data_IF_381151972089
#
_entry.id   IF_381151972089
#
_cell.length_a   1.000
_cell.length_b   1.000
_cell.length_c   1.000
_cell.angle_alpha   90.00
_cell.angle_beta   90.00
_cell.angle_gamma   90.00
#
_symmetry.space_group_name_H-M   'P 1'
#
loop_
_entity.id
_entity.type
_entity.pdbx_description
1 polymer ?
#
# COMPACT_ATOMS: atom_id res chain seq x y z
N UNK A 1 -56.61 -29.69 -48.83
CA UNK A 1 -57.28 -29.24 -48.29
C UNK A 1 -56.70 -28.68 -47.03
N UNK A 2 -55.88 -27.57 -47.29
CA UNK A 2 -56.07 -26.13 -46.73
C UNK A 2 -54.82 -25.49 -45.83
N UNK A 3 -53.66 -25.62 -46.67
CA UNK A 3 -53.54 -24.13 -46.19
C UNK A 3 -53.75 -23.01 -44.91
N UNK A 4 -52.63 -22.19 -44.97
CA UNK A 4 -52.49 -21.04 -43.86
C UNK A 4 -50.91 -21.00 -43.17
N UNK A 5 -50.19 -20.29 -43.31
CA UNK A 5 -49.26 -19.15 -43.66
C UNK A 5 -49.80 -18.29 -42.34
N UNK A 6 -48.94 -17.67 -42.57
CA UNK A 6 -48.40 -17.00 -40.91
C UNK A 6 -47.12 -16.83 -40.85
N UNK A 7 -46.61 -16.00 -41.89
CA UNK A 7 -44.68 -15.17 -41.34
C UNK A 7 -45.09 -14.09 -40.49
N UNK A 8 -44.21 -14.26 -39.55
CA UNK A 8 -43.87 -12.71 -38.47
C UNK A 8 -42.23 -12.70 -38.47
N UNK A 9 -41.65 -11.81 -39.12
CA UNK A 9 -40.46 -10.99 -39.18
C UNK A 9 -40.62 -10.23 -37.69
N UNK A 10 -39.94 -10.62 -37.04
CA UNK A 10 -39.78 -9.79 -35.45
C UNK A 10 -38.36 -9.47 -35.21
N UNK A 11 -37.32 -8.63 -35.78
CA UNK A 11 -36.70 -7.86 -35.18
C UNK A 11 -34.95 -8.34 -34.39
N UNK A 12 -34.35 -8.52 -35.21
CA UNK A 12 -33.13 -9.08 -34.16
C UNK A 12 -32.49 -7.48 -33.32
N UNK A 13 -32.87 -8.05 -31.90
CA UNK A 13 -31.81 -7.25 -31.16
C UNK A 13 -30.88 -7.78 -30.95
N UNK A 14 -29.48 -7.34 -31.33
CA UNK A 14 -28.42 -7.68 -30.87
C UNK A 14 -27.58 -6.93 -29.67
N UNK A 15 -27.63 -7.47 -28.77
CA UNK A 15 -27.43 -7.52 -27.49
C UNK A 15 -26.11 -7.95 -26.92
N UNK A 16 -24.87 -7.62 -27.58
CA UNK A 16 -23.81 -7.93 -27.60
C UNK A 16 -23.49 -7.60 -26.41
N UNK A 17 -23.90 -8.54 -25.01
CA UNK A 17 -23.27 -8.77 -23.85
C UNK A 17 -21.95 -8.36 -23.54
N UNK A 18 -21.27 -7.55 -23.34
CA UNK A 18 -19.68 -7.42 -22.93
C UNK A 18 -19.71 -8.52 -22.14
N UNK A 19 -19.00 -9.34 -22.58
CA UNK A 19 -18.02 -10.74 -21.53
C UNK A 19 -17.37 -10.35 -21.11
N UNK A 20 -17.57 -10.45 -19.54
CA UNK A 20 -16.85 -10.05 -18.46
C UNK A 20 -15.59 -10.90 -18.63
N UNK A 21 -14.31 -10.25 -18.85
CA UNK A 21 -13.14 -11.16 -18.96
C UNK A 21 -13.18 -12.49 -17.69
N UNK A 22 -13.05 -13.45 -18.53
CA UNK A 22 -13.55 -14.87 -17.72
C UNK A 22 -12.18 -15.22 -16.97
N UNK A 23 -11.94 -15.03 -15.56
CA UNK A 23 -11.87 -15.27 -14.51
C UNK A 23 -11.24 -17.12 -15.09
N UNK A 24 -10.01 -17.31 -15.07
CA UNK A 24 -9.90 -19.58 -15.41
C UNK A 24 -10.21 -19.69 -13.79
N UNK A 25 -11.04 -20.67 -14.12
CA UNK A 25 -11.66 -21.91 -13.62
C UNK A 25 -10.76 -22.20 -12.55
N UNK A 26 -9.45 -21.90 -11.98
CA UNK A 26 -8.45 -22.56 -11.43
C UNK A 26 -9.04 -22.28 -9.52
N UNK A 27 -8.82 -23.29 -9.01
CA UNK A 27 -9.64 -23.59 -7.53
C UNK A 27 -8.77 -22.62 -6.82
N UNK A 28 -9.68 -21.44 -6.26
CA UNK A 28 -8.81 -20.71 -5.54
C UNK A 28 -8.60 -20.78 -4.31
N UNK A 29 -7.46 -21.17 -3.18
CA UNK A 29 -7.64 -21.57 -1.74
C UNK A 29 -6.95 -20.23 -0.85
N UNK A 30 -7.66 -19.45 -0.73
CA UNK A 30 -7.76 -18.00 0.22
C UNK A 30 -7.46 -18.49 1.25
N UNK A 31 -5.84 -17.78 1.94
CA UNK A 31 -5.19 -18.01 3.18
C UNK A 31 -5.92 -17.04 4.25
N UNK A 32 -6.24 -17.02 4.92
CA UNK A 32 -6.97 -16.36 6.21
C UNK A 32 -6.35 -16.63 7.56
N UNK A 33 -5.80 -15.87 8.06
CA UNK A 33 -4.73 -15.01 9.24
C UNK A 33 -5.40 -14.34 9.95
N UNK A 34 -5.77 -13.85 11.24
CA UNK A 34 -6.15 -12.64 11.83
C UNK A 34 -4.89 -12.94 13.34
N UNK A 35 -4.76 -11.72 13.84
CA UNK A 35 -3.70 -11.41 15.09
C UNK A 35 -4.80 -10.47 15.89
N UNK A 36 -4.77 -10.50 16.95
CA UNK A 36 -4.71 -9.34 17.70
C UNK A 36 -3.63 -8.50 18.36
N UNK A 37 -3.29 -7.27 18.27
CA UNK A 37 -2.60 -6.34 18.29
C UNK A 37 -2.51 -5.32 19.43
N UNK A 38 -1.83 -5.17 20.89
CA UNK A 38 -2.27 -4.14 21.77
C UNK A 38 -1.88 -3.29 21.48
N UNK A 39 -2.35 -2.21 20.43
CA UNK A 39 -1.66 -1.10 20.12
C UNK A 39 -3.10 -0.37 19.04
N UNK A 40 -2.91 1.21 19.36
CA UNK A 40 -3.76 1.69 18.86
C UNK A 40 -3.86 1.02 16.90
N UNK A 41 -5.34 1.51 15.81
CA UNK A 41 -5.22 1.67 15.15
C UNK A 41 -4.04 2.13 14.04
N UNK A 42 -4.17 3.47 14.37
CA UNK A 42 -3.05 3.80 13.58
C UNK A 42 -1.77 3.37 13.68
N UNK A 43 -1.14 2.94 14.93
CA UNK A 43 -0.01 2.48 15.15
C UNK A 43 0.33 0.89 14.76
N UNK A 44 -0.61 0.32 14.66
CA UNK A 44 -0.63 -0.77 13.72
C UNK A 44 -0.22 -0.63 12.31
N UNK A 45 -1.41 0.47 11.78
CA UNK A 45 -1.38 0.67 10.37
C UNK A 45 -0.18 1.29 10.14
N UNK A 46 0.74 1.99 10.67
CA UNK A 46 1.67 2.70 10.40
C UNK A 46 3.49 2.21 10.41
N UNK A 47 3.05 1.21 11.40
CA UNK A 47 4.27 0.12 11.08
C UNK A 47 3.78 -0.73 9.76
N UNK A 48 2.62 -1.78 9.65
CA UNK A 48 2.20 -2.33 8.63
C UNK A 48 3.22 -1.08 7.16
N UNK A 49 2.63 -0.06 6.87
CA UNK A 49 3.17 0.52 5.88
C UNK A 49 4.58 1.46 5.55
N UNK A 50 5.20 0.95 6.76
CA UNK A 50 6.71 0.74 6.37
C UNK A 50 7.76 -0.37 5.70
N UNK A 51 7.26 -0.66 5.03
CA UNK A 51 7.76 -2.01 3.86
C UNK A 51 8.63 -2.02 3.81
N UNK A 52 9.95 -1.45 4.05
CA UNK A 52 11.10 -1.41 4.14
C UNK A 52 11.83 -2.08 5.62
N UNK A 53 10.93 -1.81 6.66
CA UNK A 53 10.93 -2.85 8.21
C UNK A 53 10.66 -4.17 8.20
N UNK A 54 9.43 -4.19 6.73
CA UNK A 54 9.07 -5.66 6.63
C UNK A 54 10.13 -7.45 6.67
N UNK A 55 11.28 -6.92 6.37
CA UNK A 55 12.46 -7.83 7.06
C UNK A 55 12.73 -8.33 8.09
N UNK A 56 12.20 -7.50 9.57
CA UNK A 56 11.83 -7.11 10.98
C UNK A 56 11.22 -8.30 11.38
N UNK A 57 9.96 -8.66 10.61
CA UNK A 57 8.89 -9.36 10.90
C UNK A 57 8.76 -10.89 9.85
N UNK A 58 9.14 -10.15 8.74
CA UNK A 58 8.12 -11.69 7.45
C UNK A 58 9.70 -11.96 7.42
N UNK A 59 9.84 -13.28 7.60
CA UNK A 59 11.02 -14.32 7.89
C UNK A 59 11.50 -14.21 6.45
N UNK A 60 10.50 -14.47 5.34
CA UNK A 60 11.00 -14.46 4.33
C UNK A 60 11.57 -13.45 3.14
N UNK A 61 11.04 -12.42 3.59
CA UNK A 61 11.31 -11.07 2.93
C UNK A 61 12.74 -10.70 2.98
N UNK A 62 13.81 -11.04 2.24
CA UNK A 62 15.07 -10.13 2.73
C UNK A 62 15.11 -8.60 2.18
N UNK A 63 14.18 -8.14 1.60
CA UNK A 63 14.44 -6.92 1.81
C UNK A 63 12.83 -6.45 0.53
N UNK A 64 12.35 -5.20 0.94
CA UNK A 64 11.44 -4.55 0.50
C UNK A 64 11.46 -2.98 0.71
N UNK A 65 11.18 -2.26 -0.52
CA UNK A 65 11.26 -1.32 -1.20
C UNK A 65 10.16 -0.29 -1.67
N UNK A 66 9.30 1.08 -1.47
CA UNK A 66 8.44 1.02 -2.30
C UNK A 66 8.88 2.36 -3.56
N UNK A 67 8.84 1.71 -4.55
CA UNK A 67 9.24 2.28 -5.71
C UNK A 67 8.57 2.97 -6.20
N UNK A 68 7.10 3.70 -6.02
CA UNK A 68 6.36 4.88 -6.26
C UNK A 68 5.15 4.50 -5.12
N UNK A 69 4.27 5.60 -5.00
CA UNK A 69 3.14 5.43 -4.51
C UNK A 69 2.09 4.38 -3.94
N UNK A 70 2.25 3.37 -5.22
CA UNK A 70 1.26 2.51 -5.46
C UNK A 70 1.99 1.48 -5.73
N UNK A 71 2.98 0.93 -6.01
CA UNK A 71 4.29 -0.11 -6.29
C UNK A 71 5.32 -0.67 -5.31
N UNK A 72 5.07 -1.45 -4.57
CA UNK A 72 5.91 -2.25 -3.36
C UNK A 72 7.13 -3.01 -4.00
N UNK A 73 8.38 -2.88 -4.76
CA UNK A 73 9.17 -4.15 -5.07
C UNK A 73 9.36 -5.08 -3.65
N UNK A 74 9.54 -6.55 -3.77
CA UNK A 74 10.26 -7.23 -2.52
C UNK A 74 10.98 -8.26 -3.38
N UNK A 75 11.91 -8.31 -2.53
CA UNK A 75 12.85 -9.56 -2.82
C UNK A 75 12.71 -10.53 -1.37
N UNK A 76 12.47 -11.75 -1.74
CA UNK A 76 11.72 -13.11 -0.91
C UNK A 76 12.72 -14.23 -1.06
N UNK A 77 13.14 -14.54 -0.10
CA UNK A 77 13.68 -16.12 -0.23
C UNK A 77 12.85 -17.37 0.07
N UNK A 78 12.82 -18.20 -0.84
CA UNK A 78 11.93 -19.65 -0.71
C UNK A 78 12.78 -20.74 -0.95
N UNK A 79 13.41 -21.13 0.03
CA UNK A 79 14.17 -22.84 -0.50
C UNK A 79 15.18 -22.25 -0.95
N UNK A 80 15.71 -21.64 -0.03
CA UNK A 80 17.12 -20.98 -0.49
C UNK A 80 17.33 -20.09 -2.09
N UNK A 81 16.28 -20.12 -2.85
CA UNK A 81 16.28 -19.25 -3.79
C UNK A 81 15.51 -18.09 -3.52
N UNK A 82 16.31 -17.18 -3.49
CA UNK A 82 15.66 -15.45 -3.60
C UNK A 82 15.13 -15.04 -5.13
N UNK A 83 14.20 -14.15 -5.14
CA UNK A 83 13.18 -13.68 -6.18
C UNK A 83 12.88 -12.49 -6.09
N UNK A 84 12.81 -11.56 -6.90
CA UNK A 84 12.13 -10.18 -6.31
C UNK A 84 11.04 -10.21 -7.59
N UNK A 85 9.94 -9.35 -7.14
CA UNK A 85 9.10 -9.26 -8.00
C UNK A 85 8.04 -7.96 -7.10
N UNK A 86 7.46 -7.47 -7.68
CA UNK A 86 6.73 -6.19 -7.45
C UNK A 86 5.04 -6.32 -7.05
N UNK A 87 4.68 -5.82 -6.30
CA UNK A 87 2.93 -5.66 -5.83
C UNK A 87 2.83 -4.28 -6.02
N UNK A 88 1.13 -4.14 -6.74
CA UNK A 88 0.90 -3.31 -7.39
C UNK A 88 -0.44 -2.91 -6.07
N UNK A 89 -0.05 -2.05 -5.34
CA UNK A 89 -1.33 -1.64 -4.34
C UNK A 89 -2.73 -0.97 -5.58
N UNK A 90 -3.46 -1.47 -5.19
CA UNK A 90 -5.18 -1.86 -6.01
C UNK A 90 -6.11 -0.31 -5.04
N UNK A 91 -6.06 -0.53 -3.42
CA UNK A 91 -6.78 -0.09 -2.97
C UNK A 91 -5.81 0.23 -1.37
N UNK A 92 -6.07 1.62 -0.84
CA UNK A 92 -5.05 1.58 0.45
C UNK A 92 -5.62 2.77 1.01
N UNK A 93 -6.43 2.29 2.21
CA UNK A 93 -7.20 3.77 2.81
C UNK A 93 -6.60 3.55 4.34
N UNK A 94 -5.81 4.83 5.11
CA UNK A 94 -5.16 4.85 6.56
C UNK A 94 -6.33 4.12 7.57
N UNK A 95 -5.57 3.22 8.13
CA UNK A 95 -6.17 2.73 9.78
C UNK A 95 -7.13 1.73 9.65
N UNK A 96 -7.89 1.47 7.88
CA UNK A 96 -8.76 0.38 7.38
C UNK A 96 -8.08 -0.75 6.62
N UNK A 97 -7.49 -0.83 5.64
CA UNK A 97 -7.06 -1.30 5.06
C UNK A 97 -5.98 -1.22 3.66
N UNK A 98 -5.40 -2.52 3.76
CA UNK A 98 -4.61 -2.41 1.98
C UNK A 98 -4.83 -3.68 1.04
N UNK A 99 -5.43 -3.40 -0.05
CA UNK A 99 -5.44 -4.20 -1.03
C UNK A 99 -3.92 -4.25 -2.13
N UNK A 100 -3.23 -5.33 -2.78
CA UNK A 100 -2.53 -5.58 -3.52
C UNK A 100 -2.61 -6.85 -4.48
N UNK A 101 -2.11 -6.71 -5.51
CA UNK A 101 -1.88 -7.47 -6.50
C UNK A 101 -0.23 -7.88 -7.00
N UNK A 102 -0.13 -9.27 -7.16
CA UNK A 102 1.28 -9.89 -7.37
C UNK A 102 0.63 -10.47 -8.96
N UNK A 103 1.48 -10.20 -10.11
CA UNK A 103 1.04 -10.88 -11.31
C UNK A 103 2.54 -11.90 -11.65
N UNK A 104 3.27 -11.29 -11.46
CA UNK A 104 3.83 -12.21 -11.22
C UNK A 104 5.02 -13.36 -10.16
N UNK A 105 6.16 -13.88 -10.77
CA UNK A 105 6.03 -15.12 -9.57
C UNK A 105 5.46 -16.15 -9.01
N UNK A 106 5.25 -15.25 -7.52
CA UNK A 106 4.21 -15.98 -6.63
C UNK A 106 3.02 -14.91 -6.81
N UNK A 107 2.54 -15.29 -7.83
CA UNK A 107 1.20 -14.54 -8.27
C UNK A 107 0.37 -14.61 -7.70
N UNK A 108 -0.32 -13.56 -7.06
CA UNK A 108 -1.57 -13.38 -5.76
C UNK A 108 -2.04 -12.19 -5.36
N UNK A 109 -3.36 -12.03 -5.18
CA UNK A 109 -4.23 -10.85 -4.44
C UNK A 109 -4.26 -10.84 -3.12
N UNK A 110 -3.97 -9.87 -2.67
CA UNK A 110 -3.88 -10.30 -0.75
C UNK A 110 -4.57 -8.72 -0.36
N UNK A 111 -5.29 -8.96 0.66
CA UNK A 111 -5.83 -8.27 1.60
C UNK A 111 -5.27 -7.83 2.77
N UNK A 112 -5.18 -6.93 3.58
CA UNK A 112 -4.92 -6.40 5.01
C UNK A 112 -5.69 -5.60 5.56
N UNK A 113 -6.54 -5.80 6.35
CA UNK A 113 -7.60 -4.83 7.37
C UNK A 113 -7.16 -4.65 8.83
N UNK A 114 -7.51 -3.74 9.29
CA UNK A 114 -6.90 -3.19 10.36
C UNK A 114 -8.55 -2.88 11.20
N UNK A 115 -8.93 -3.67 12.20
CA UNK A 115 -10.33 -3.61 13.42
C UNK A 115 -9.98 -3.16 14.41
N UNK A 116 -10.12 -1.51 14.90
CA UNK A 116 -10.02 -0.78 16.19
C UNK A 116 -11.42 -1.96 17.18
N UNK A 117 -10.63 -2.90 18.28
CA UNK A 117 -11.47 -3.24 19.06
C UNK A 117 -11.81 -2.83 20.41
N UNK A 118 -10.66 -2.06 20.92
CA UNK A 118 -10.63 -0.88 21.38
C UNK A 118 -9.44 -0.28 21.53
N UNK A 119 -9.62 1.25 22.42
CA UNK A 119 -7.90 2.45 22.07
C UNK A 119 -7.07 1.80 21.79
N UNK A 120 -6.29 0.65 22.32
CA UNK A 120 -5.10 -0.14 22.51
C UNK A 120 -5.54 -1.42 21.96
N UNK A 121 -6.22 -1.50 21.17
CA UNK A 121 -6.09 -2.93 20.50
C UNK A 121 -7.00 -2.97 19.72
N UNK A 122 -5.75 -3.53 18.58
CA UNK A 122 -6.62 -3.75 16.84
C UNK A 122 -6.36 -4.89 16.80
N UNK A 123 -7.17 -5.98 15.47
CA UNK A 123 -6.97 -6.70 15.02
C UNK A 123 -7.03 -6.69 13.70
N UNK A 124 -5.53 -7.09 13.34
CA UNK A 124 -5.09 -7.30 11.96
C UNK A 124 -5.63 -8.67 11.52
N UNK A 125 -6.22 -8.21 10.00
CA UNK A 125 -6.05 -9.66 9.47
C UNK A 125 -5.94 -9.84 7.94
N UNK A 126 -5.48 -10.83 7.66
CA UNK A 126 -4.60 -10.60 6.00
C UNK A 126 -5.18 -11.85 5.37
N UNK A 127 -5.31 -11.55 4.18
CA UNK A 127 -6.37 -12.46 3.20
C UNK A 127 -5.35 -12.43 2.10
N UNK A 128 -4.87 -13.57 1.87
CA UNK A 128 -4.33 -14.21 0.30
C UNK A 128 -4.92 -15.15 -0.26
N UNK A 129 -4.71 -14.81 -1.61
CA UNK A 129 -5.49 -15.46 -2.50
C UNK A 129 -4.54 -15.89 -3.73
N UNK A 130 -3.97 -17.19 -3.28
CA UNK A 130 -2.62 -17.42 -4.15
C UNK A 130 -3.29 -18.23 -5.22
N UNK A 131 -2.68 -17.70 -6.51
CA UNK A 131 -3.00 -18.63 -7.68
C UNK A 131 -2.19 -19.68 -7.32
N UNK A 132 -2.51 -21.10 -8.29
CA UNK A 132 -2.30 -22.34 -8.18
C UNK A 132 -0.96 -21.83 -9.45
N UNK A 133 0.04 -22.09 -9.21
CA UNK A 133 1.19 -22.52 -10.03
C UNK A 133 2.34 -23.64 -10.33
N UNK A 134 2.58 -24.11 -11.29
CA UNK A 134 3.86 -25.14 -11.23
C UNK A 134 4.32 -25.44 -10.41
N UNK A 135 5.17 -24.76 -9.47
CA UNK A 135 5.64 -24.44 -7.96
C UNK A 135 5.30 -24.72 -6.76
N UNK A 136 3.78 -24.41 -6.95
CA UNK A 136 2.99 -25.33 -6.04
C UNK A 136 2.03 -26.16 -6.25
N UNK A 137 1.61 -26.63 -7.41
CA UNK A 137 1.18 -27.60 -7.64
C UNK A 137 1.65 -29.33 -7.10
N UNK A 138 2.06 -28.80 -6.18
CA UNK A 138 2.21 -30.45 -5.31
C UNK A 138 1.08 -29.64 -4.30
N UNK A 139 0.22 -29.36 -4.61
CA UNK A 139 -0.82 -28.47 -3.75
C UNK A 139 -1.08 -28.98 -2.49
N UNK A 140 -0.96 -29.50 -1.61
CA UNK A 140 -1.71 -29.36 -0.52
C UNK A 140 -0.49 -29.63 0.57
N UNK A 141 0.73 -29.31 0.39
CA UNK A 141 1.93 -29.21 0.74
C UNK A 141 2.23 -27.41 0.93
N UNK A 142 2.42 -26.97 -0.39
CA UNK A 142 2.20 -25.52 -0.51
C UNK A 142 1.34 -24.57 0.04
N UNK A 143 -0.25 -25.11 0.22
CA UNK A 143 -0.79 -24.14 1.04
C UNK A 143 -0.99 -24.42 2.11
N UNK A 144 -0.39 -25.74 2.93
CA UNK A 144 -0.27 -25.80 3.83
C UNK A 144 1.29 -24.78 4.41
N UNK A 145 2.32 -24.78 3.35
CA UNK A 145 3.38 -23.92 3.80
C UNK A 145 3.26 -22.42 3.98
N UNK A 146 2.31 -21.94 2.91
CA UNK A 146 1.74 -20.57 2.97
C UNK A 146 1.31 -20.54 4.22
N UNK A 147 -0.08 -20.92 4.43
CA UNK A 147 -1.14 -20.97 5.79
C UNK A 147 0.52 -20.75 6.84
N UNK A 148 1.00 -21.06 7.37
CA UNK A 148 2.81 -21.44 8.22
C UNK A 148 3.12 -20.26 7.83
N UNK A 149 3.61 -20.02 7.22
CA UNK A 149 4.54 -18.72 6.54
C UNK A 149 3.87 -17.84 6.84
N UNK A 150 2.42 -17.17 6.71
CA UNK A 150 1.40 -16.38 7.30
C UNK A 150 1.33 -16.00 8.59
N UNK A 151 0.89 -17.09 9.36
CA UNK A 151 0.32 -17.15 10.59
C UNK A 151 2.25 -16.93 11.12
N UNK A 152 3.24 -17.41 10.90
CA UNK A 152 4.07 -16.91 11.61
C UNK A 152 4.49 -15.42 11.39
N UNK A 153 4.41 -15.13 10.07
CA UNK A 153 5.07 -13.79 9.84
C UNK A 153 3.47 -12.44 10.70
N UNK A 154 2.69 -13.30 11.08
CA UNK A 154 1.63 -12.33 11.58
C UNK A 154 1.99 -12.39 13.24
N UNK A 155 2.44 -13.28 13.75
CA UNK A 155 2.94 -13.68 15.45
C UNK A 155 4.33 -13.06 15.44
N UNK A 156 5.23 -12.70 14.39
CA UNK A 156 6.35 -11.36 14.56
C UNK A 156 5.93 -10.21 14.22
N UNK A 157 5.04 -9.54 13.64
CA UNK A 157 4.44 -8.51 13.30
C UNK A 157 3.71 -8.17 14.67
N UNK A 158 2.98 -9.31 15.44
CA UNK A 158 2.70 -8.46 16.74
C UNK A 158 3.99 -8.44 17.64
N UNK A 159 4.88 -9.26 17.58
CA UNK A 159 5.95 -8.74 18.65
C UNK A 159 6.67 -7.48 18.41
N UNK A 160 6.58 -7.52 16.95
CA UNK A 160 7.49 -6.21 16.51
C UNK A 160 6.81 -5.40 17.03
N UNK A 161 5.54 -4.63 16.70
CA UNK A 161 4.71 -3.42 16.90
C UNK A 161 4.05 -3.32 18.10
N UNK A 162 4.45 -4.22 19.26
CA UNK A 162 3.89 -4.26 20.48
C UNK A 162 5.48 -4.03 21.43
N UNK A 163 6.66 -4.24 20.92
CA UNK A 163 7.83 -4.11 21.69
C UNK A 163 8.54 -2.66 21.28
N UNK A 164 8.01 -2.11 19.94
CA UNK A 164 8.67 -0.60 19.51
C UNK A 164 8.22 0.24 19.93
N UNK A 165 8.78 0.88 20.67
CA UNK A 165 8.05 2.22 20.84
C UNK A 165 8.32 3.50 20.20
N UNK A 166 8.94 3.68 19.38
CA UNK A 166 9.45 4.55 18.18
C UNK A 166 8.23 4.88 17.60
N UNK A 167 7.83 6.33 17.39
CA UNK A 167 6.66 6.64 16.84
C UNK A 167 7.10 6.61 15.18
N UNK A 168 6.12 5.88 14.41
CA UNK A 168 6.98 5.83 12.77
C UNK A 168 5.70 6.12 12.46
N UNK A 169 5.88 7.02 11.38
CA UNK A 169 5.17 7.55 10.52
C UNK A 169 5.03 6.48 8.93
N UNK A 170 4.01 5.84 8.86
CA UNK A 170 3.52 5.22 8.14
C UNK A 170 3.40 6.17 6.63
N UNK A 171 2.51 5.27 5.62
CA UNK A 171 2.23 6.31 4.46
C UNK A 171 0.29 6.33 4.55
N UNK A 172 0.18 7.63 4.92
CA UNK A 172 -0.77 7.99 4.70
C UNK A 172 -1.71 8.65 4.03
N UNK A 173 -1.62 8.36 2.34
CA UNK A 173 -2.71 8.86 1.14
C UNK A 173 -3.40 7.73 1.04
N UNK A 174 -4.63 7.58 -0.14
CA UNK A 174 -5.42 7.17 -0.06
C UNK A 174 -5.16 6.90 -1.64
N UNK A 175 -5.09 5.59 -2.11
CA UNK A 175 -4.83 4.93 -3.12
C UNK A 175 -6.69 4.10 -3.74
N UNK A 176 -7.40 4.76 -5.00
CA UNK A 176 -8.13 3.91 -5.46
C UNK A 176 -8.02 3.64 -7.19
N UNK A 177 -8.40 2.67 -7.30
CA UNK A 177 -8.08 1.70 -8.46
C UNK A 177 -6.60 2.02 -8.83
N UNK A 178 -6.12 1.55 -7.95
CA UNK A 178 -4.33 2.03 -8.21
C UNK A 178 -3.21 3.03 -8.36
N UNK A 179 -4.34 4.17 -7.69
CA UNK A 179 -3.84 5.27 -8.10
C UNK A 179 -4.71 6.53 -6.81
N UNK A 180 -3.40 7.17 -6.59
CA UNK A 180 -3.32 7.90 -5.62
C UNK A 180 -3.94 9.28 -5.66
N UNK A 181 -5.33 9.42 -4.77
CA UNK A 181 -6.13 10.32 -4.63
C UNK A 181 -5.20 11.46 -3.90
N UNK A 182 -5.60 12.94 -4.75
CA UNK A 182 -4.74 13.70 -3.94
C UNK A 182 -5.96 14.09 -2.79
N UNK A 183 -5.78 14.14 -1.64
CA UNK A 183 -6.77 14.80 -0.67
C UNK A 183 -7.04 16.46 -1.10
N UNK A 184 -8.78 16.37 -1.70
CA UNK A 184 -9.06 17.44 -1.38
C UNK A 184 -9.32 18.48 -0.31
N UNK A 185 -8.06 19.62 -0.83
CA UNK A 185 -8.44 20.83 0.56
C UNK A 185 -7.14 20.76 1.31
N UNK A 186 -5.96 20.34 1.45
CA UNK A 186 -5.42 21.63 2.11
C UNK A 186 -4.67 22.59 1.66
N UNK A 187 -5.54 23.86 0.85
CA UNK A 187 -5.00 24.86 0.49
C UNK A 187 -4.65 25.86 1.43
N UNK A 188 -2.96 25.31 0.97
CA UNK A 188 -1.77 26.31 1.46
C UNK A 188 -2.04 27.51 1.19
N UNK A 189 -2.34 28.86 1.62
CA UNK A 189 -2.53 30.07 1.21
C UNK A 189 -1.25 30.07 1.39
N UNK A 190 0.02 30.38 0.66
CA UNK A 190 0.74 31.17 0.71
C UNK A 190 0.58 32.29 0.43
N UNK A 191 0.54 33.22 1.47
CA UNK A 191 0.35 34.70 1.11
C UNK A 191 1.80 35.38 0.79
N UNK A 192 2.20 35.13 0.05
CA UNK A 192 3.76 35.98 -0.51
C UNK A 192 3.19 37.64 0.06
N UNK A 193 3.76 37.92 1.06
CA UNK A 193 4.00 38.99 1.42
C UNK A 193 4.95 39.73 0.44
N UNK A 194 4.34 40.65 -0.28
CA UNK A 194 4.80 41.63 -1.10
C UNK A 194 5.53 42.33 -0.41
N UNK A 195 7.11 42.59 -0.31
CA UNK A 195 8.12 43.46 -0.22
C UNK A 195 7.51 44.67 -1.00
N UNK A 196 7.02 46.14 -0.44
CA UNK A 196 7.03 47.08 -0.97
C UNK A 196 7.84 47.66 -1.01
N UNK A 197 9.13 47.82 -1.84
CA UNK A 197 9.93 48.86 -2.20
C UNK A 197 9.46 50.23 -1.60
N UNK A 198 9.71 50.82 -0.40
CA UNK A 198 9.98 52.27 -0.27
C UNK A 198 11.50 53.18 -0.54
N UNK A 199 11.62 53.37 -1.67
CA UNK A 199 12.57 54.46 -2.32
C UNK A 199 12.56 55.46 -1.13
N UNK A 200 13.45 56.19 -0.41
CA UNK A 200 13.25 57.70 0.02
C UNK A 200 14.61 58.06 0.10
N UNK A 201 15.18 59.16 -0.78
CA UNK A 201 16.49 59.75 -0.58
C UNK A 201 16.58 60.60 0.13
N UNK A 202 18.23 60.97 0.25
CA UNK A 202 19.11 62.22 0.66
C UNK A 202 19.19 62.54 1.91
N UNK A 203 20.31 62.71 2.18
CA UNK A 203 21.31 63.35 2.71
C UNK A 203 22.57 63.56 3.14
N UNK A 204 23.46 64.11 2.46
CA UNK A 204 24.85 64.84 2.93
C UNK A 204 25.29 64.98 4.26
N UNK A 205 26.70 64.86 4.20
CA UNK A 205 27.25 65.41 5.73
C UNK A 205 28.46 64.05 5.98
N UNK A 206 29.36 64.13 5.46
CA UNK A 206 30.61 65.00 5.54
C UNK A 206 31.45 64.89 7.17
N UNK A 207 32.80 64.11 7.04
CA UNK A 207 34.02 64.73 7.86
C UNK A 207 34.01 63.97 8.65
N UNK A 208 35.24 63.45 9.30
CA UNK A 208 36.45 63.12 9.09
C UNK A 208 36.79 63.13 10.91
N UNK A 209 38.04 61.95 11.08
CA UNK A 209 39.03 62.35 12.01
C UNK A 209 39.33 61.35 12.57
N UNK A 210 40.64 60.42 12.30
CA UNK A 210 42.04 60.56 12.79
C UNK A 210 42.05 59.87 13.98
N UNK A 211 42.90 58.94 13.48
CA UNK A 211 44.16 58.02 14.39
C UNK A 211 43.69 57.71 15.67
N UNK A 212 44.29 56.49 15.52
CA UNK A 212 45.69 55.92 16.02
C UNK A 212 45.95 55.34 17.13
N UNK A 213 46.64 53.84 17.16
CA UNK A 213 47.54 53.82 17.93
C UNK A 213 47.41 52.52 19.05
N UNK A 214 48.24 51.60 18.75
CA UNK A 214 49.35 51.15 19.66
C UNK A 214 48.88 50.38 20.86
N UNK A 215 49.00 48.89 21.67
CA UNK A 215 49.83 48.31 21.55
C UNK A 215 49.69 46.89 22.53
N UNK A 216 50.49 46.41 22.65
CA UNK A 216 51.05 44.90 23.69
C UNK A 216 50.34 43.94 23.42
#
# INVERSE_FOLDING_TARGET
MGQGGGTNDGADGDAKGRAAPGHGSGRRMPVQQAIDVAVPVSVAYDHWTRFEDWPEFMHRVEHAEQVDDATVSFQVKIWGISKRFEADILEQHPDEGIEWNVTEGYAHTGVVTFHPLSENLTRVEVTLDVQPSNLIDKASRGMRFVKRAVRGDMHRFKAYVELDHDEKDGWRGTIEEGRVKKARGSGSSSRSRGSSRRTSRNGSGAESGSKAKTGS
#
